data_IF_820136405315
#
_entry.id   IF_820136405315
#
_cell.length_a   1.000
_cell.length_b   1.000
_cell.length_c   1.000
_cell.angle_alpha   90.00
_cell.angle_beta   90.00
_cell.angle_gamma   90.00
#
_symmetry.space_group_name_H-M   'P 1'
#
loop_
_entity.id
_entity.type
_entity.pdbx_description
1 polymer ?
#
# COMPACT_ATOMS: atom_id res chain seq x y z
N UNK A 1 9.15 -23.30 24.94
CA UNK A 1 10.19 -22.90 23.20
C UNK A 1 8.96 -22.16 22.41
N UNK A 2 8.52 -21.50 22.49
CA UNK A 2 7.11 -20.77 21.34
C UNK A 2 7.35 -18.73 21.31
N UNK A 3 8.88 -18.50 21.58
CA UNK A 3 9.46 -16.92 21.30
C UNK A 3 10.00 -16.75 20.31
N UNK A 4 10.43 -17.30 19.70
CA UNK A 4 11.50 -17.38 18.54
C UNK A 4 10.52 -17.00 17.05
N UNK A 5 9.45 -17.51 17.31
CA UNK A 5 8.70 -17.59 15.97
C UNK A 5 8.09 -16.02 15.80
N UNK A 6 7.52 -15.77 16.92
CA UNK A 6 6.57 -14.47 16.82
C UNK A 6 7.75 -13.37 16.63
N UNK A 7 8.87 -13.25 17.28
CA UNK A 7 9.84 -11.94 17.19
C UNK A 7 10.72 -12.06 15.67
N UNK A 8 10.81 -12.89 14.77
CA UNK A 8 11.39 -13.37 13.78
C UNK A 8 10.36 -13.31 12.46
N UNK A 9 8.93 -13.34 12.79
CA UNK A 9 7.67 -12.73 12.09
C UNK A 9 7.82 -11.51 11.78
N UNK A 10 7.81 -10.79 13.10
CA UNK A 10 8.27 -9.20 12.78
C UNK A 10 9.38 -8.57 12.43
N UNK A 11 10.36 -9.24 12.24
CA UNK A 11 11.55 -8.72 11.91
C UNK A 11 11.69 -8.90 10.38
N UNK A 12 11.33 -10.12 9.84
CA UNK A 12 10.90 -9.99 8.20
C UNK A 12 9.68 -8.77 7.76
N UNK A 13 8.76 -9.11 8.49
CA UNK A 13 8.01 -8.38 8.15
C UNK A 13 8.59 -6.49 7.79
N UNK A 14 9.46 -5.93 8.77
CA UNK A 14 9.77 -4.79 8.86
C UNK A 14 10.91 -4.70 7.89
N UNK A 15 11.62 -5.77 7.53
CA UNK A 15 12.39 -5.89 6.09
C UNK A 15 12.11 -6.03 4.52
N UNK A 16 10.76 -5.97 4.63
CA UNK A 16 10.29 -6.22 3.29
C UNK A 16 9.25 -5.37 2.99
N UNK A 17 9.05 -4.31 3.54
CA UNK A 17 8.05 -3.22 3.47
C UNK A 17 8.75 -2.07 4.01
N UNK A 18 8.74 -1.03 2.67
CA UNK A 18 9.24 0.50 2.52
C UNK A 18 7.77 1.46 3.00
N UNK A 19 7.71 2.17 3.71
CA UNK A 19 6.83 3.36 3.73
C UNK A 19 6.40 4.44 2.53
N UNK A 20 5.72 4.74 2.18
CA UNK A 20 5.67 5.71 0.95
C UNK A 20 4.79 7.00 2.16
N UNK A 21 5.52 7.80 2.10
CA UNK A 21 4.96 9.00 2.75
C UNK A 21 4.36 9.70 1.42
N UNK A 22 3.37 10.86 1.17
CA UNK A 22 3.51 11.98 0.10
C UNK A 22 1.94 12.21 0.55
N UNK A 23 2.36 13.98 0.74
CA UNK A 23 1.51 15.00 1.26
C UNK A 23 0.54 15.29 -0.33
N UNK A 24 -0.77 15.20 0.04
CA UNK A 24 -1.93 15.55 -1.22
C UNK A 24 -3.06 16.54 -1.15
N UNK A 25 -3.28 16.58 -1.68
CA UNK A 25 -4.65 17.67 -1.42
C UNK A 25 -5.85 17.36 -1.07
N UNK A 26 -6.46 18.22 0.28
CA UNK A 26 -7.67 17.43 1.21
C UNK A 26 -8.99 17.13 -0.01
N UNK A 27 -9.09 18.17 -0.92
CA UNK A 27 -10.13 17.86 -1.84
C UNK A 27 -9.78 16.36 -2.92
N UNK A 28 -8.70 16.36 -3.17
CA UNK A 28 -8.21 15.20 -4.01
C UNK A 28 -8.06 13.80 -2.87
N UNK A 29 -7.67 13.69 -1.62
CA UNK A 29 -8.29 12.96 -1.09
C UNK A 29 -9.74 12.60 -1.18
N UNK A 30 -10.37 13.60 -0.34
CA UNK A 30 -11.86 13.20 -0.55
C UNK A 30 -12.82 12.16 -1.41
N UNK A 31 -12.26 12.82 -3.08
CA UNK A 31 -13.09 12.67 -3.84
C UNK A 31 -12.42 11.13 -4.34
N UNK A 32 -10.56 10.92 -4.26
CA UNK A 32 -10.37 9.33 -4.09
C UNK A 32 -11.06 8.35 -3.43
N UNK A 33 -11.20 9.04 -1.60
CA UNK A 33 -12.27 8.22 -0.87
C UNK A 33 -13.23 7.74 -1.60
N UNK A 34 -14.36 8.82 -2.18
CA UNK A 34 -15.53 8.08 -2.71
C UNK A 34 -16.38 7.17 -3.65
N UNK A 35 -14.48 7.36 -4.69
CA UNK A 35 -14.18 6.54 -5.86
C UNK A 35 -13.80 5.40 -5.08
N UNK A 36 -13.09 4.84 -4.16
CA UNK A 36 -12.72 3.91 -3.57
C UNK A 36 -13.73 3.28 -2.84
N UNK A 37 -14.32 3.86 -2.07
CA UNK A 37 -16.11 3.28 -1.43
C UNK A 37 -16.68 2.40 -2.81
N UNK A 38 -16.85 3.43 -3.49
CA UNK A 38 -18.53 3.28 -4.81
C UNK A 38 -17.45 1.69 -5.36
N UNK A 39 -16.11 1.47 -5.15
CA UNK A 39 -15.55 0.67 -5.66
C UNK A 39 -15.37 -1.06 -4.82
N UNK A 40 -15.88 -0.11 -3.62
CA UNK A 40 -15.01 -1.53 -2.29
C UNK A 40 -13.60 -1.68 -2.47
N UNK A 41 -13.09 -1.35 -2.40
CA UNK A 41 -11.45 -1.14 -2.50
C UNK A 41 -10.75 -0.34 -1.33
N UNK A 42 -9.65 -0.46 -1.02
CA UNK A 42 -8.72 -0.14 0.08
C UNK A 42 -7.79 0.47 -0.32
N UNK A 43 -7.32 2.43 0.17
CA UNK A 43 -6.16 3.06 -0.08
C UNK A 43 -4.96 2.48 -0.86
N UNK A 44 -5.01 1.16 -0.09
CA UNK A 44 -3.62 0.66 0.34
C UNK A 44 -3.66 -0.58 -1.05
N UNK A 45 -4.75 -0.94 -1.60
CA UNK A 45 -4.73 -2.14 -2.54
C UNK A 45 -5.20 -1.08 -3.91
N UNK A 46 -5.31 0.19 -4.08
CA UNK A 46 -5.32 1.01 -4.81
C UNK A 46 -4.26 1.56 -5.05
N UNK A 47 -2.93 2.15 -4.29
CA UNK A 47 -1.59 2.24 -4.20
C UNK A 47 -0.86 1.32 -5.08
N UNK A 48 -1.23 0.04 -4.28
CA UNK A 48 -0.34 -1.05 -4.99
C UNK A 48 -1.06 -1.33 -6.06
N UNK A 49 -2.15 -1.07 -6.69
CA UNK A 49 -2.84 -1.77 -8.32
C UNK A 49 -1.98 -0.86 -9.17
N UNK A 50 -1.87 0.96 -9.10
CA UNK A 50 -1.24 1.66 -9.18
C UNK A 50 0.33 1.96 -9.49
N UNK A 51 0.95 1.48 -8.43
CA UNK A 51 2.09 0.61 -8.31
C UNK A 51 2.81 -0.31 -9.45
N UNK A 52 1.80 -1.20 -9.74
CA UNK A 52 2.10 -2.24 -10.27
C UNK A 52 1.91 -1.88 -11.99
N UNK A 53 0.47 -1.25 -12.04
CA UNK A 53 0.73 -0.51 -13.29
C UNK A 53 1.97 -0.08 -14.09
N UNK A 54 2.43 1.07 -13.12
CA UNK A 54 3.61 1.75 -13.24
C UNK A 54 5.00 0.81 -13.82
N UNK A 55 4.82 0.18 -12.90
CA UNK A 55 6.25 -0.41 -13.01
C UNK A 55 5.73 -1.30 -13.94
N UNK A 56 5.20 -2.31 -14.66
CA UNK A 56 4.27 -3.27 -15.58
C UNK A 56 4.36 -2.66 -16.79
N UNK A 57 3.78 -0.72 -17.00
CA UNK A 57 4.08 0.05 -18.24
C UNK A 57 5.50 0.18 -18.37
N UNK A 58 6.28 -0.50 -17.60
CA UNK A 58 8.09 0.33 -17.98
C UNK A 58 8.83 -1.15 -18.57
N UNK A 59 7.43 -2.33 -18.45
CA UNK A 59 8.63 -3.08 -19.67
C UNK A 59 8.49 -3.02 -20.60
N UNK A 60 9.22 -2.05 -21.53
CA UNK A 60 9.21 -1.72 -22.86
C UNK A 60 10.84 -1.64 -23.42
#
# INVERSE_FOLDING_TARGET
>A
MATKSRAEYFKSRRKSTKTFYAEIDTDKMDNLENILKSKNQTKKEWLIAKIDEEINSKKI
#
